data_IF_777888492565
#
_entry.id   IF_777888492565
#
_cell.length_a   1.000
_cell.length_b   1.000
_cell.length_c   1.000
_cell.angle_alpha   90.00
_cell.angle_beta   90.00
_cell.angle_gamma   90.00
#
_symmetry.space_group_name_H-M   'P 1'
#
loop_
_entity.id
_entity.type
_entity.pdbx_description
1 polymer ?
#
# COMPACT_ATOMS: atom_id res chain seq x y z
N UNK A 1 -16.47 2.84 2.99
CA UNK A 1 -15.17 3.30 2.65
C UNK A 1 -15.32 4.68 2.37
N UNK A 2 -13.96 5.18 2.59
CA UNK A 2 -13.49 6.83 2.21
C UNK A 2 -13.49 6.93 0.71
N UNK A 3 -14.82 7.79 -0.20
CA UNK A 3 -14.81 7.49 -1.45
C UNK A 3 -13.10 8.31 -2.18
N UNK A 4 -13.38 9.54 -1.28
CA UNK A 4 -12.60 10.65 -1.42
C UNK A 4 -11.08 10.05 -1.15
N UNK A 5 -10.72 9.70 -0.69
CA UNK A 5 -9.41 8.82 -0.34
C UNK A 5 -8.84 8.00 -1.65
N UNK A 6 -9.59 7.22 -1.92
CA UNK A 6 -9.41 6.20 -2.65
C UNK A 6 -9.43 7.13 -4.05
N UNK A 7 -10.38 8.43 -4.74
CA UNK A 7 -10.06 8.48 -6.11
C UNK A 7 -8.87 9.61 -5.69
N UNK A 8 -8.32 10.15 -4.30
CA UNK A 8 -7.78 11.23 -4.54
C UNK A 8 -6.23 10.52 -4.66
N UNK A 9 -6.03 8.93 -4.28
CA UNK A 9 -5.07 7.61 -4.39
C UNK A 9 -4.93 7.22 -5.54
N UNK A 10 -6.23 7.07 -6.32
CA UNK A 10 -6.08 6.34 -7.75
C UNK A 10 -5.35 7.48 -8.65
N UNK A 11 -5.70 8.88 -8.95
CA UNK A 11 -4.88 10.00 -9.41
C UNK A 11 -3.85 10.33 -8.93
N UNK A 12 -3.08 10.05 -7.36
CA UNK A 12 -1.52 9.94 -7.58
C UNK A 12 -0.94 9.18 -7.87
N UNK A 13 -1.40 8.27 -8.40
CA UNK A 13 -1.17 6.45 -8.47
C UNK A 13 -1.04 6.81 -10.17
N UNK A 14 -1.64 7.98 -10.87
CA UNK A 14 -1.83 7.76 -12.50
C UNK A 14 -0.26 7.58 -13.42
N UNK A 15 0.42 8.21 -12.17
CA UNK A 15 2.20 8.53 -12.66
C UNK A 15 2.51 6.86 -12.73
N UNK A 16 2.10 5.98 -12.23
CA UNK A 16 2.78 4.36 -11.57
C UNK A 16 1.42 3.75 -11.97
N UNK A 17 2.00 3.18 -13.15
CA UNK A 17 0.84 2.48 -13.97
C UNK A 17 0.80 1.07 -13.52
N UNK A 18 1.77 0.45 -12.70
CA UNK A 18 1.59 -1.31 -12.64
C UNK A 18 1.34 -1.15 -11.03
N UNK A 19 1.41 -0.11 -10.62
CA UNK A 19 0.83 -0.45 -8.89
C UNK A 19 -0.85 0.61 -8.87
N UNK A 20 -0.96 1.26 -9.76
CA UNK A 20 -2.63 1.84 -9.84
C UNK A 20 -3.62 0.63 -10.73
N UNK A 21 -2.75 0.29 -12.14
CA UNK A 21 -3.58 -1.59 -12.23
C UNK A 21 -4.49 -2.52 -10.86
N UNK A 22 -2.81 -2.43 -10.22
CA UNK A 22 -3.53 -3.91 -9.10
C UNK A 22 -4.44 -3.25 -7.98
N UNK A 23 -3.86 -2.03 -7.90
CA UNK A 23 -4.98 -1.16 -6.54
C UNK A 23 -6.67 -1.19 -7.83
N UNK A 24 -6.75 -0.42 -8.93
CA UNK A 24 -8.08 -1.03 -9.43
C UNK A 24 -8.50 -2.62 -9.50
N UNK A 25 -7.73 -3.42 -9.65
CA UNK A 25 -8.16 -4.68 -9.29
C UNK A 25 -8.91 -4.57 -8.37
N UNK A 26 -8.38 -4.57 -7.17
CA UNK A 26 -8.48 -4.76 -5.78
C UNK A 26 -10.18 -3.78 -5.69
N UNK A 27 -9.84 -2.51 -6.12
CA UNK A 27 -11.13 -1.89 -6.02
C UNK A 27 -12.30 -2.95 -6.32
N UNK A 28 -12.28 -3.22 -7.77
CA UNK A 28 -12.70 -4.16 -8.67
C UNK A 28 -13.84 -5.54 -7.57
N UNK A 29 -12.62 -5.97 -6.99
CA UNK A 29 -12.90 -7.21 -6.08
C UNK A 29 -13.52 -6.57 -5.07
N UNK A 30 -13.94 -5.46 -4.21
CA UNK A 30 -14.04 -4.91 -3.46
C UNK A 30 -15.61 -4.88 -3.70
N UNK A 31 -15.95 -4.50 -4.63
CA UNK A 31 -17.59 -3.68 -5.52
C UNK A 31 -17.77 -4.91 -5.50
N UNK A 32 -17.54 -6.28 -6.23
CA UNK A 32 -18.30 -7.73 -6.20
C UNK A 32 -18.37 -8.15 -4.23
N UNK A 33 -17.79 -7.74 -3.73
CA UNK A 33 -17.67 -8.27 -2.32
C UNK A 33 -17.06 -10.20 -2.42
N UNK A 34 -16.12 -10.38 -3.15
CA UNK A 34 -15.90 -11.41 -3.80
C UNK A 34 -13.97 -11.54 -3.94
N UNK A 35 -13.58 -12.69 -4.17
CA UNK A 35 -12.24 -13.05 -4.03
C UNK A 35 -11.32 -11.78 -3.02
N UNK A 36 -11.74 -11.86 -1.76
CA UNK A 36 -11.28 -11.04 -0.50
C UNK A 36 -9.82 -11.29 -0.15
N UNK A 37 -9.22 -13.15 -0.42
CA UNK A 37 -7.93 -12.70 -0.40
C UNK A 37 -6.90 -12.61 -1.77
N UNK A 38 -7.30 -12.30 -2.73
CA UNK A 38 -6.65 -12.04 -4.18
C UNK A 38 -6.33 -10.32 -3.90
N UNK A 39 -7.80 -9.46 -3.45
CA UNK A 39 -8.22 -8.36 -3.05
C UNK A 39 -6.82 -7.62 -2.13
N UNK A 40 -6.73 -8.54 -0.92
CA UNK A 40 -5.51 -8.16 0.23
C UNK A 40 -4.18 -8.51 -0.90
N UNK A 41 -4.30 -9.60 -1.38
CA UNK A 41 -2.75 -9.42 -2.05
C UNK A 41 -2.53 -8.63 -3.30
N UNK A 42 -3.69 -8.10 -3.92
CA UNK A 42 -3.49 -6.77 -4.80
C UNK A 42 -3.17 -5.60 -4.31
N UNK A 43 -3.89 -5.47 -2.96
CA UNK A 43 -3.46 -3.85 -2.48
C UNK A 43 -1.93 -4.06 -1.53
N UNK A 44 -1.58 -4.91 -1.10
CA UNK A 44 0.07 -5.58 -0.87
C UNK A 44 1.31 -5.26 -2.31
N UNK A 45 0.47 -6.16 -3.31
CA UNK A 45 1.36 -6.04 -4.67
C UNK A 45 1.40 -4.49 -5.08
N UNK A 46 0.65 -4.21 -5.46
CA UNK A 46 0.46 -2.34 -5.47
C UNK A 46 0.99 -1.54 -4.89
N UNK A 47 1.28 -1.61 -3.60
CA UNK A 47 1.92 -0.73 -2.42
C UNK A 47 3.72 -1.11 -2.95
N UNK A 48 3.67 -2.78 -3.03
CA UNK A 48 5.25 -3.30 -3.53
C UNK A 48 6.06 -2.40 -5.23
N UNK A 49 4.61 -2.19 -5.58
CA UNK A 49 5.23 -2.04 -7.28
C UNK A 49 5.48 -0.43 -6.95
N UNK A 50 4.55 -0.10 -6.15
CA UNK A 50 4.46 1.93 -5.92
C UNK A 50 6.37 2.28 -5.50
N UNK A 51 6.65 1.34 -4.69
CA UNK A 51 8.14 1.24 -3.75
C UNK A 51 9.39 1.10 -4.76
N UNK A 52 9.04 0.15 -5.94
CA UNK A 52 9.33 -0.10 -7.25
C UNK A 52 9.88 0.85 -7.84
N UNK A 53 8.76 1.99 -8.20
CA UNK A 53 8.88 2.79 -9.20
C UNK A 53 9.49 4.17 -8.29
N UNK A 54 9.09 4.19 -7.39
CA UNK A 54 9.66 5.93 -6.37
C UNK A 54 11.27 5.00 -6.32
N UNK A 55 11.76 3.97 -5.69
CA UNK A 55 13.01 3.92 -5.37
C UNK A 55 13.70 2.82 -6.40
N UNK A 56 13.36 3.11 -7.91
CA UNK A 56 14.11 2.24 -9.08
C UNK A 56 14.37 0.61 -8.58
N UNK A 57 13.96 0.09 -7.66
CA UNK A 57 14.25 -1.06 -7.49
C UNK A 57 13.44 -2.78 -7.64
N UNK A 58 13.50 -3.30 -7.50
CA UNK A 58 12.75 -4.88 -7.09
C UNK A 58 12.28 -5.99 -6.26
N UNK A 59 12.79 -5.56 -5.18
CA UNK A 59 12.67 -5.91 -3.95
C UNK A 59 11.45 -6.48 -3.43
N UNK A 60 11.33 -7.18 -2.70
CA UNK A 60 9.81 -7.77 -2.09
C UNK A 60 9.51 -6.60 -0.98
N UNK A 61 7.85 -6.28 -0.77
CA UNK A 61 7.70 -5.12 0.00
C UNK A 61 8.41 -5.15 1.27
N UNK A 62 8.83 -6.12 2.25
CA UNK A 62 9.74 -6.42 3.38
C UNK A 62 11.12 -5.51 3.25
N UNK A 63 11.52 -5.92 2.04
CA UNK A 63 12.61 -5.46 1.95
C UNK A 63 13.21 -4.18 1.35
N UNK A 64 12.36 -3.11 0.77
CA UNK A 64 12.18 -2.20 1.04
C UNK A 64 11.97 -1.36 2.32
N UNK A 65 11.00 -2.22 3.81
CA UNK A 65 10.67 -1.30 4.67
C UNK A 65 12.04 -0.40 5.03
N UNK A 66 12.88 -0.76 5.16
CA UNK A 66 14.16 0.14 5.66
C UNK A 66 14.40 1.55 4.82
N UNK A 67 14.14 1.29 3.59
CA UNK A 67 14.17 2.34 2.48
C UNK A 67 12.97 3.64 2.39
N UNK A 68 11.87 2.99 2.94
CA UNK A 68 10.61 4.05 3.09
C UNK A 68 11.34 5.21 4.38
N UNK A 69 11.85 4.31 5.33
CA UNK A 69 12.06 5.40 6.55
C UNK A 69 13.21 6.53 6.11
N UNK A 70 14.05 6.08 5.75
CA UNK A 70 14.89 7.07 4.89
C UNK A 70 14.71 7.49 4.02
N UNK A 71 13.48 7.52 3.03
CA UNK A 71 12.83 8.20 2.20
C UNK A 71 11.97 9.81 3.19
N UNK A 72 11.63 8.94 3.96
CA UNK A 72 10.68 9.86 4.18
C UNK A 72 11.32 11.33 5.22
N UNK A 73 12.73 10.72 6.06
CA UNK A 73 13.38 11.45 6.42
C UNK A 73 13.99 12.58 5.72
N UNK A 74 14.61 12.24 4.25
CA UNK A 74 15.17 13.03 3.58
C UNK A 74 14.24 13.90 2.81
N UNK A 75 13.10 13.72 2.62
CA UNK A 75 12.07 14.81 2.20
C UNK A 75 11.61 15.67 3.41
N UNK A 76 12.00 15.96 4.43
CA UNK A 76 11.63 16.71 5.22
C UNK A 76 10.85 15.97 6.41
N UNK A 77 10.45 14.71 6.49
CA UNK A 77 9.60 13.68 7.42
C UNK A 77 10.37 14.09 9.18
N UNK A 78 9.68 13.72 10.27
CA UNK A 78 10.04 13.75 11.60
C UNK A 78 10.61 12.12 11.68
N UNK A 79 11.09 12.15 12.64
CA UNK A 79 11.97 10.72 13.04
C UNK A 79 10.74 10.10 13.59
N UNK A 80 10.14 10.55 14.68
CA UNK A 80 8.56 9.79 14.87
C UNK A 80 7.80 9.27 13.98
N UNK A 81 7.29 10.35 12.80
CA UNK A 81 6.56 9.68 12.00
C UNK A 81 7.25 8.47 10.85
N UNK A 82 8.33 8.77 10.62
CA UNK A 82 9.11 7.82 9.66
C UNK A 82 9.29 6.53 10.43
N UNK A 83 9.80 6.48 11.66
CA UNK A 83 10.02 5.52 13.03
C UNK A 83 7.96 4.84 12.70
N UNK A 84 7.40 5.35 12.80
CA UNK A 84 5.95 4.92 13.14
C UNK A 84 5.49 4.15 11.64
N UNK A 85 6.16 5.02 10.38
CA UNK A 85 5.33 4.41 8.84
C UNK A 85 6.32 3.00 8.99
N UNK A 86 7.20 2.74 9.63
CA UNK A 86 8.03 1.61 8.46
C UNK A 86 7.56 0.27 10.12
N UNK A 87 6.90 0.56 11.01
CA UNK A 87 6.06 -0.41 11.77
C UNK A 87 5.18 -0.70 11.48
N UNK A 88 4.20 0.48 10.75
CA UNK A 88 2.88 0.39 10.43
C UNK A 88 3.20 -0.72 8.94
N UNK A 89 3.73 -0.52 8.24
CA UNK A 89 3.94 -1.30 6.82
C UNK A 89 4.60 -2.35 7.22
N UNK A 90 5.60 -3.01 8.11
CA UNK A 90 6.00 -4.10 8.98
C UNK A 90 4.73 -5.39 9.49
N UNK A 91 3.91 -4.17 9.99
CA UNK A 91 2.50 -4.89 10.27
C UNK A 91 1.46 -4.80 9.46
N UNK A 92 1.62 -4.07 8.62
CA UNK A 92 0.74 -4.52 7.49
C UNK A 92 1.23 -5.63 6.47
N UNK A 93 2.78 -5.91 6.17
CA UNK A 93 2.97 -6.85 5.49
C UNK A 93 3.06 -8.24 6.14
N UNK A 94 3.29 -8.38 7.50
CA UNK A 94 3.00 -9.51 8.34
C UNK A 94 1.35 -10.09 8.30
N UNK A 95 0.33 -9.03 8.40
CA UNK A 95 -0.78 -9.23 8.23
C UNK A 95 -1.04 -10.16 6.99
N UNK A 96 -0.91 -9.10 6.11
CA UNK A 96 -1.00 -9.98 4.98
C UNK A 96 -0.42 -11.07 3.96
N UNK A 97 0.66 -11.49 4.49
CA UNK A 97 1.43 -13.01 4.36
C UNK A 97 0.60 -13.91 5.12
N UNK A 98 0.06 -13.42 5.97
CA UNK A 98 -0.64 -14.49 7.37
C UNK A 98 -1.42 -14.87 6.48
N UNK A 99 -3.07 -14.12 6.31
CA UNK A 99 -4.18 -13.83 5.27
C UNK A 99 -3.85 -14.05 3.58
N UNK A 100 -2.72 -13.97 2.93
CA UNK A 100 -2.93 -14.10 1.71
C UNK A 100 -2.57 -16.05 1.27
N UNK A 101 -1.61 -16.60 2.23
CA UNK A 101 -1.37 -17.91 2.87
C UNK A 101 -1.66 -19.10 3.30
N UNK A 102 -3.17 -18.49 4.08
CA UNK A 102 -4.24 -19.56 4.94
C UNK A 102 -5.35 -19.03 4.14
N UNK A 103 -5.95 -20.35 3.09
CA UNK A 103 -7.12 -19.91 2.49
C UNK A 103 -8.27 -19.75 2.89
N UNK A 104 -8.31 -19.23 4.40
CA UNK A 104 -9.84 -19.43 4.87
C UNK A 104 -9.86 -18.68 6.26
N UNK A 105 -8.42 -17.64 6.25
CA UNK A 105 -8.61 -16.63 7.44
C UNK A 105 -9.26 -15.40 7.37
N UNK A 106 -9.31 -14.69 6.24
CA UNK A 106 -9.58 -13.18 6.10
C UNK A 106 -10.58 -13.11 6.81
N UNK A 107 -11.03 -12.09 7.08
CA UNK A 107 -11.89 -11.29 7.82
C UNK A 107 -12.17 -10.16 7.19
N UNK A 108 -13.71 -10.11 6.40
CA UNK A 108 -13.93 -9.33 6.03
C UNK A 108 -14.43 -8.08 6.10
N UNK A 109 -14.58 -7.86 7.67
CA UNK A 109 -14.58 -6.93 8.53
C UNK A 109 -13.52 -6.05 8.37
N UNK A 110 -12.61 -6.39 8.05
CA UNK A 110 -10.91 -5.88 8.03
C UNK A 110 -10.95 -5.14 6.85
N UNK A 111 -11.08 -5.96 5.56
CA UNK A 111 -10.62 -5.66 4.28
C UNK A 111 -11.29 -4.13 3.80
N UNK A 112 -11.87 -3.21 4.06
CA UNK A 112 -12.53 -1.82 4.51
C UNK A 112 -11.16 -0.85 4.97
N UNK A 113 -10.67 -1.70 6.38
CA UNK A 113 -9.72 -0.97 7.01
C UNK A 113 -8.59 -0.96 6.25
N UNK A 114 -8.01 -2.28 5.61
CA UNK A 114 -6.74 -2.26 4.95
C UNK A 114 -6.38 -1.94 3.78
N UNK A 115 -7.93 -1.64 3.08
CA UNK A 115 -8.08 -0.60 1.61
C UNK A 115 -7.59 0.67 2.25
N UNK A 116 -8.23 1.19 3.26
CA UNK A 116 -8.17 2.61 3.74
C UNK A 116 -6.59 2.84 4.15
N UNK A 117 -6.20 1.79 4.62
CA UNK A 117 -4.83 1.88 5.45
C UNK A 117 -3.64 1.99 4.35
N UNK A 118 -3.64 0.98 3.40
CA UNK A 118 -3.04 1.15 1.69
C UNK A 118 -2.96 2.31 1.02
N UNK A 119 -4.48 2.73 0.72
CA UNK A 119 -4.73 3.99 -0.15
C UNK A 119 -3.78 5.33 1.16
N UNK A 120 -3.92 5.36 2.07
CA UNK A 120 -2.93 6.34 3.11
C UNK A 120 -1.90 6.11 2.93
N UNK A 121 -1.20 4.98 2.99
CA UNK A 121 0.15 4.87 2.63
C UNK A 121 0.91 5.43 1.27
N UNK A 122 -0.24 4.83 0.29
CA UNK A 122 0.51 5.21 -1.05
C UNK A 122 0.54 6.60 -1.43
N UNK A 123 -0.87 7.08 -1.25
CA UNK A 123 -1.02 8.81 -1.41
C UNK A 123 -0.02 9.58 -0.69
N UNK A 124 0.56 8.84 0.93
CA UNK A 124 1.57 9.60 1.71
C UNK A 124 3.02 9.63 0.58
N UNK A 125 3.01 8.36 0.01
CA UNK A 125 4.69 7.74 -0.53
C UNK A 125 4.36 8.79 -1.96
N UNK A 126 4.10 8.91 -2.92
CA UNK A 126 3.83 9.29 -3.95
C UNK A 126 3.84 11.33 -3.20
N UNK A 127 3.35 11.81 -2.66
CA UNK A 127 3.03 13.28 -1.95
C UNK A 127 4.47 13.75 -2.02
N UNK A 128 4.90 12.34 -1.11
CA UNK A 128 6.79 12.49 -0.46
C UNK A 128 7.78 12.92 -1.64
N UNK A 129 7.23 11.75 -2.66
CA UNK A 129 7.99 11.39 -3.81
C UNK A 129 8.39 13.08 -4.81
N UNK A 130 6.86 13.54 -4.97
CA UNK A 130 6.79 14.46 -6.16
C UNK A 130 7.18 15.73 -5.21
N UNK A 131 7.65 15.95 -3.98
CA UNK A 131 8.57 17.29 -3.48
C UNK A 131 9.67 17.30 -4.30
N UNK A 132 10.37 17.21 -5.01
CA UNK A 132 11.56 17.17 -5.47
C UNK A 132 11.84 18.62 -6.51
#
# INVERSE_FOLDING_TARGET
>A
MNETLVEETRHWLSEHPDSLSLYSQALDKYSHEAFHRNLLDDLRLSLEKLLHDIFGNAKSLENQIPQVGQHIKSKGGSAELSNMFVKLIDYYAKYNNSYVKHDDAVIEEEIEFILEITSSFMKHLVRLAGRG
#
